data_IF_317071557807
#
_entry.id   IF_317071557807
#
_cell.length_a   1.000
_cell.length_b   1.000
_cell.length_c   1.000
_cell.angle_alpha   90.00
_cell.angle_beta   90.00
_cell.angle_gamma   90.00
#
_symmetry.space_group_name_H-M   'P 1'
#
loop_
_entity.id
_entity.type
_entity.pdbx_description
1 polymer ?
#
# COMPACT_ATOMS: atom_id res chain seq x y z
N UNK A 1 -29.69 -10.86 0.17
CA UNK A 1 -28.57 -10.79 0.67
C UNK A 1 -27.76 -9.29 0.23
N UNK A 2 -27.83 -8.40 0.40
CA UNK A 2 -27.72 -6.94 0.48
C UNK A 2 -26.51 -6.32 1.32
N UNK A 3 -26.03 -7.32 2.47
CA UNK A 3 -24.73 -7.14 3.41
C UNK A 3 -23.82 -7.42 2.55
N UNK A 4 -23.63 -7.91 2.01
CA UNK A 4 -22.50 -8.30 1.39
C UNK A 4 -22.34 -7.16 0.41
N UNK A 5 -22.91 -6.65 -0.61
CA UNK A 5 -22.60 -5.34 -1.45
C UNK A 5 -22.93 -4.34 -0.25
N UNK A 6 -23.27 -3.70 0.43
CA UNK A 6 -22.94 -2.07 1.59
C UNK A 6 -21.86 -1.91 1.54
N UNK A 7 -20.82 -2.58 1.92
CA UNK A 7 -19.81 -2.16 2.93
C UNK A 7 -18.58 -3.32 2.52
N UNK A 8 -17.68 -2.51 1.10
CA UNK A 8 -16.94 -3.91 0.90
C UNK A 8 -15.66 -4.18 1.84
N UNK A 9 -15.03 -3.12 2.84
CA UNK A 9 -14.58 -2.58 3.33
C UNK A 9 -14.10 -3.68 4.81
N UNK A 10 -15.76 -3.96 5.04
CA UNK A 10 -16.31 -4.81 6.50
C UNK A 10 -15.45 -6.36 5.64
N UNK A 11 -16.46 -6.60 4.79
CA UNK A 11 -16.62 -7.59 4.51
C UNK A 11 -15.07 -8.21 4.22
N UNK A 12 -14.13 -7.16 3.30
CA UNK A 12 -12.66 -7.32 3.30
C UNK A 12 -11.77 -7.75 4.70
N UNK A 13 -12.38 -6.82 6.00
CA UNK A 13 -11.27 -6.65 7.27
C UNK A 13 -12.01 -8.44 8.03
N UNK A 14 -12.87 -9.03 7.80
CA UNK A 14 -13.69 -10.23 8.11
C UNK A 14 -12.41 -11.15 7.08
N UNK A 15 -12.61 -11.45 5.69
CA UNK A 15 -11.89 -11.98 5.02
C UNK A 15 -10.49 -11.86 5.72
N UNK A 16 -9.50 -10.81 5.96
CA UNK A 16 -8.41 -10.99 6.14
C UNK A 16 -7.76 -11.50 7.93
N UNK A 17 -8.99 -11.73 8.29
CA UNK A 17 -8.71 -12.21 9.96
C UNK A 17 -8.72 -13.90 9.66
N UNK A 18 -9.59 -14.42 8.56
CA UNK A 18 -9.97 -15.42 8.70
C UNK A 18 -9.00 -16.20 7.99
N UNK A 19 -7.85 -15.49 7.14
CA UNK A 19 -6.86 -16.02 6.45
C UNK A 19 -6.00 -15.72 7.55
N UNK A 20 -5.97 -14.98 8.45
CA UNK A 20 -4.59 -15.10 9.55
C UNK A 20 -5.20 -15.98 10.41
N UNK A 21 -6.11 -16.62 10.58
CA UNK A 21 -6.47 -17.97 11.89
C UNK A 21 -6.43 -18.97 10.94
N UNK A 22 -6.55 -19.51 9.96
CA UNK A 22 -5.91 -20.43 9.00
C UNK A 22 -4.62 -20.00 8.87
N UNK A 23 -3.97 -19.48 8.55
CA UNK A 23 -1.93 -19.25 8.58
C UNK A 23 -1.76 -19.66 10.08
N UNK A 24 -2.00 -19.32 11.35
CA UNK A 24 -2.09 -19.58 12.37
C UNK A 24 -2.25 -21.22 12.53
N UNK A 25 -3.26 -21.43 12.50
CA UNK A 25 -3.88 -23.24 13.12
C UNK A 25 -3.17 -24.17 11.91
N UNK A 26 -2.23 -23.87 10.24
CA UNK A 26 -1.77 -24.53 9.83
C UNK A 26 -0.10 -24.16 9.90
N UNK A 27 0.45 -23.31 10.83
CA UNK A 27 1.40 -22.65 11.44
C UNK A 27 2.50 -22.81 10.29
N UNK A 28 1.59 -21.96 8.93
CA UNK A 28 2.42 -21.44 7.86
C UNK A 28 2.05 -19.84 7.48
N UNK A 29 2.72 -19.12 6.92
CA UNK A 29 2.54 -17.86 6.40
C UNK A 29 1.71 -17.96 5.52
N UNK A 30 1.20 -16.91 5.48
CA UNK A 30 -0.68 -17.44 3.89
C UNK A 30 -0.25 -17.08 2.89
N UNK A 31 0.92 -16.28 2.42
CA UNK A 31 1.53 -16.18 0.67
C UNK A 31 2.03 -17.74 0.52
N UNK A 32 2.04 -18.47 1.27
CA UNK A 32 2.52 -20.37 1.18
C UNK A 32 1.13 -20.91 0.84
N UNK A 33 0.45 -20.53 1.87
CA UNK A 33 -0.92 -21.07 1.34
C UNK A 33 -1.69 -20.56 0.00
N UNK A 34 -1.88 -19.80 -0.33
CA UNK A 34 -2.11 -18.87 -1.34
C UNK A 34 -1.16 -19.14 -2.91
N UNK A 35 -0.17 -20.30 -2.97
CA UNK A 35 0.88 -21.07 -3.89
C UNK A 35 2.14 -20.47 -4.18
N UNK A 36 2.77 -19.68 -3.09
CA UNK A 36 4.00 -19.62 -2.52
C UNK A 36 5.01 -19.03 -3.60
N UNK A 37 4.93 -18.11 -4.62
CA UNK A 37 5.87 -17.98 -5.65
C UNK A 37 7.13 -16.97 -5.12
N UNK A 38 6.75 -16.26 -4.33
CA UNK A 38 8.35 -15.22 -3.89
C UNK A 38 7.91 -14.94 -2.29
N UNK A 39 9.20 -14.87 -1.95
CA UNK A 39 9.27 -14.79 -0.13
C UNK A 39 9.68 -13.25 0.20
N UNK A 40 10.17 -12.31 -0.97
CA UNK A 40 10.11 -11.10 -1.03
C UNK A 40 9.66 -10.27 -2.25
N UNK A 41 8.82 -9.16 -2.28
CA UNK A 41 8.65 -8.48 -3.35
C UNK A 41 9.11 -6.88 -3.26
N UNK A 42 9.51 -6.21 -4.29
CA UNK A 42 9.92 -4.84 -4.28
C UNK A 42 8.89 -4.05 -3.79
N UNK A 43 9.08 -3.25 -2.89
CA UNK A 43 7.95 -2.42 -2.71
C UNK A 43 8.74 -0.56 -3.20
N UNK A 44 7.74 0.00 -3.45
CA UNK A 44 7.86 1.03 -3.90
C UNK A 44 7.82 2.27 -3.21
N UNK A 45 7.98 3.91 -3.19
CA UNK A 45 7.88 4.47 -2.39
C UNK A 45 6.63 5.87 -2.82
N UNK A 46 5.36 5.62 -1.42
CA UNK A 46 4.54 5.97 -2.24
C UNK A 46 3.76 7.80 -1.52
N UNK A 47 4.10 8.43 -2.57
CA UNK A 47 4.42 10.21 -1.95
C UNK A 47 2.74 10.82 -1.79
N UNK A 48 2.60 11.84 -0.76
CA UNK A 48 1.92 11.97 -0.21
C UNK A 48 0.90 13.44 -1.65
N UNK A 49 0.03 13.34 -1.94
CA UNK A 49 -0.78 14.46 -2.64
C UNK A 49 0.01 15.87 -2.08
N UNK A 50 -0.04 16.91 -3.47
CA UNK A 50 -0.04 18.48 -2.97
C UNK A 50 1.56 18.77 -2.70
N UNK A 51 2.75 17.88 -2.88
CA UNK A 51 3.90 18.87 -2.97
C UNK A 51 4.17 19.37 -4.12
N UNK A 52 4.53 20.58 -3.35
CA UNK A 52 5.19 21.81 -4.59
C UNK A 52 6.55 20.44 -5.02
N UNK A 53 6.71 21.37 -6.40
CA UNK A 53 7.65 20.80 -7.33
C UNK A 53 9.18 20.44 -6.28
N UNK A 54 9.74 21.27 -5.85
CA UNK A 54 11.23 21.21 -5.64
C UNK A 54 10.66 20.33 -3.80
N UNK A 55 9.59 20.37 -3.35
CA UNK A 55 9.58 19.56 -2.19
C UNK A 55 9.71 17.83 -2.29
N UNK A 56 8.72 17.56 -3.55
CA UNK A 56 8.57 16.48 -4.63
C UNK A 56 9.70 15.79 -4.78
N UNK A 57 10.67 16.84 -5.32
CA UNK A 57 12.11 16.30 -5.58
C UNK A 57 13.10 15.68 -4.28
N UNK A 58 12.93 16.42 -3.23
CA UNK A 58 13.28 16.31 -2.09
C UNK A 58 13.15 15.03 -2.03
N UNK A 59 11.83 14.81 -1.13
CA UNK A 59 10.95 13.67 -1.00
C UNK A 59 10.90 12.38 -1.84
N UNK A 60 11.67 12.64 -3.21
CA UNK A 60 12.06 11.22 -3.96
C UNK A 60 13.52 11.20 -3.63
N UNK A 61 14.29 12.00 -3.54
CA UNK A 61 15.87 11.93 -3.15
C UNK A 61 15.96 10.94 -1.38
N UNK A 62 14.87 11.53 -0.73
CA UNK A 62 14.68 10.89 0.42
C UNK A 62 14.43 8.94 0.48
N UNK A 63 13.71 8.81 -0.74
CA UNK A 63 13.28 7.58 -0.74
C UNK A 63 13.91 7.19 -1.33
N UNK A 64 14.93 7.55 -2.07
CA UNK A 64 15.91 6.83 -2.54
C UNK A 64 17.28 6.13 -1.86
N UNK A 65 17.65 7.26 -1.19
CA UNK A 65 18.65 7.84 -0.33
C UNK A 65 18.33 6.61 0.75
N UNK A 66 17.57 6.83 1.70
CA UNK A 66 17.27 6.36 3.05
C UNK A 66 16.54 4.75 3.28
N UNK A 67 16.28 4.54 1.71
CA UNK A 67 15.15 2.93 2.17
C UNK A 67 15.60 2.81 0.56
N UNK A 68 16.56 3.19 -0.06
CA UNK A 68 16.69 2.00 -0.98
C UNK A 68 15.55 1.52 -2.31
N UNK A 69 15.16 2.37 -2.11
CA UNK A 69 13.20 2.28 -3.39
C UNK A 69 14.01 2.33 -4.33
N UNK A 70 13.88 1.70 -5.22
CA UNK A 70 13.85 1.73 -6.98
C UNK A 70 12.91 2.29 -7.74
N UNK A 71 11.45 2.27 -7.03
CA UNK A 71 10.48 3.21 -7.66
C UNK A 71 9.85 4.14 -6.45
N UNK A 72 9.40 5.02 -7.26
CA UNK A 72 8.17 6.15 -6.48
C UNK A 72 6.97 6.39 -6.87
N UNK A 73 5.34 6.41 -6.59
CA UNK A 73 5.15 6.95 -6.69
C UNK A 73 4.35 8.16 -6.26
N UNK A 74 4.56 9.28 -7.75
CA UNK A 74 4.06 10.50 -7.26
C UNK A 74 2.88 11.05 -7.80
N UNK A 75 1.91 11.76 -7.00
CA UNK A 75 0.55 11.91 -7.06
C UNK A 75 0.43 13.31 -7.32
N UNK A 76 0.49 13.62 -8.69
CA UNK A 76 -0.07 14.90 -8.99
C UNK A 76 -1.26 15.44 -9.73
N UNK A 77 -1.87 16.58 -9.89
CA UNK A 77 -2.94 16.36 -9.78
C UNK A 77 -3.86 17.13 -8.43
N UNK A 78 -3.30 18.12 -7.67
CA UNK A 78 -4.44 19.37 -6.87
C UNK A 78 -3.12 20.36 -7.09
N UNK A 79 -3.07 21.38 -7.45
CA UNK A 79 -2.55 22.47 -6.55
C UNK A 79 -3.14 22.90 -5.37
N UNK A 80 -2.23 23.66 -4.46
CA UNK A 80 -2.80 24.25 -3.35
C UNK A 80 -3.45 25.47 -4.10
N UNK A 81 -4.46 25.66 -3.99
CA UNK A 81 -5.45 26.72 -4.75
C UNK A 81 -4.77 27.98 -4.02
N UNK A 82 -4.24 28.56 -5.51
CA UNK A 82 -3.75 29.92 -5.22
C UNK A 82 -4.41 31.31 -4.65
N UNK A 83 -4.76 31.11 -3.52
CA UNK A 83 -5.36 32.16 -2.64
C UNK A 83 -5.03 33.58 -3.64
N UNK A 84 -5.21 34.07 -4.45
CA UNK A 84 -5.12 35.37 -4.75
C UNK A 84 -5.54 36.57 -3.73
#
# INVERSE_FOLDING_TARGET
>A
NRIMFGIPQATSAIQVALWDIIGKATKQPIYKLLGGMKREVRAYGSMPRGYKPKAAVGAVQAAIDLNGFKAVKLRIGKSVKSVR
#
